data_IF_347623194436
#
_entry.id   IF_347623194436
#
_cell.length_a   1.000
_cell.length_b   1.000
_cell.length_c   1.000
_cell.angle_alpha   90.00
_cell.angle_beta   90.00
_cell.angle_gamma   90.00
#
_symmetry.space_group_name_H-M   'P 1'
#
loop_
_entity.id
_entity.type
_entity.pdbx_description
1 polymer ?
#
# COMPACT_ATOMS: atom_id res chain seq x y z
N UNK A 1 -10.13 1.63 -12.15
CA UNK A 1 -9.33 1.32 -13.78
C UNK A 1 -8.77 0.47 -13.51
N UNK A 2 -8.80 -0.64 -14.81
CA UNK A 2 -8.60 -2.00 -14.69
C UNK A 2 -6.79 -1.77 -15.29
N UNK A 3 -6.23 -2.69 -14.56
CA UNK A 3 -4.68 -2.53 -14.87
C UNK A 3 -3.87 -3.97 -15.16
N UNK A 4 -3.04 -4.00 -15.74
CA UNK A 4 -2.04 -5.15 -15.91
C UNK A 4 -1.60 -5.46 -14.69
N UNK A 5 -0.94 -6.73 -14.69
CA UNK A 5 0.41 -7.25 -13.56
C UNK A 5 1.15 -6.12 -13.38
N UNK A 6 1.79 -5.42 -14.22
CA UNK A 6 2.86 -4.78 -14.10
C UNK A 6 2.25 -2.88 -14.16
N UNK A 7 1.35 -2.64 -13.66
CA UNK A 7 -0.24 -1.55 -13.27
C UNK A 7 -0.05 -0.56 -14.55
N UNK A 8 0.18 -1.35 -15.48
CA UNK A 8 -0.52 -0.41 -16.85
C UNK A 8 -1.32 -0.56 -16.65
N UNK A 9 -2.04 0.68 -18.24
CA UNK A 9 -3.40 0.59 -18.59
C UNK A 9 -3.46 -0.23 -19.85
N UNK A 10 -4.61 -1.14 -19.48
CA UNK A 10 -4.46 -2.02 -21.03
C UNK A 10 -4.62 -1.07 -22.36
N UNK A 11 -3.61 -1.94 -23.23
CA UNK A 11 -3.08 -1.55 -24.29
C UNK A 11 -2.37 0.42 -24.53
N UNK A 12 -1.98 0.73 -23.43
CA UNK A 12 -1.66 2.02 -23.00
C UNK A 12 0.27 1.18 -22.32
N UNK A 13 1.39 1.46 -23.05
CA UNK A 13 2.37 0.64 -23.00
C UNK A 13 3.44 1.71 -21.76
N UNK A 14 3.01 3.03 -21.69
CA UNK A 14 3.85 4.11 -20.76
C UNK A 14 2.74 4.81 -19.95
N UNK A 15 1.80 3.93 -19.35
CA UNK A 15 0.61 4.84 -18.77
C UNK A 15 0.46 4.31 -17.81
N UNK A 16 0.51 4.17 -16.44
CA UNK A 16 0.38 3.66 -15.07
C UNK A 16 -0.59 4.16 -14.16
N UNK A 17 -1.32 3.24 -13.56
CA UNK A 17 -2.30 3.66 -12.68
C UNK A 17 -2.22 2.60 -11.27
N UNK A 18 -2.22 3.51 -10.43
CA UNK A 18 -2.05 3.28 -9.23
C UNK A 18 -2.80 3.82 -8.07
N UNK A 19 -2.83 2.64 -6.89
CA UNK A 19 -3.97 3.51 -5.77
C UNK A 19 -5.38 2.93 -5.86
N UNK A 20 -6.15 3.80 -5.02
CA UNK A 20 -7.70 3.53 -4.90
C UNK A 20 -8.14 3.34 -5.95
N UNK A 21 -7.87 4.28 -7.45
CA UNK A 21 -8.36 3.91 -8.76
C UNK A 21 -8.20 3.28 -9.34
N UNK A 22 -7.45 1.66 -8.59
CA UNK A 22 -7.06 0.83 -9.42
C UNK A 22 -8.38 -0.51 -9.26
N UNK A 23 -9.04 -1.34 -10.29
CA UNK A 23 -10.04 -2.17 -9.82
C UNK A 23 -9.32 -3.39 -9.53
N UNK A 24 -8.14 -3.73 -8.57
CA UNK A 24 -7.74 -4.47 -7.98
C UNK A 24 -8.03 -5.11 -6.88
N UNK A 25 -8.71 -6.23 -6.88
CA UNK A 25 -9.36 -6.94 -5.66
C UNK A 25 -9.04 -6.91 -4.48
N UNK A 26 -8.51 -6.22 -3.79
CA UNK A 26 -7.99 -5.44 -2.54
C UNK A 26 -8.64 -4.18 -1.65
N UNK A 27 -8.26 -4.36 -0.17
CA UNK A 27 -8.91 -2.98 0.21
C UNK A 27 -7.94 -1.69 -0.03
N UNK A 28 -8.44 -0.84 -0.59
CA UNK A 28 -8.00 0.76 -0.46
C UNK A 28 -7.38 1.31 0.66
N UNK A 29 -6.09 1.51 0.76
CA UNK A 29 -5.60 1.87 1.54
C UNK A 29 -3.94 2.25 1.01
N UNK A 30 -3.15 2.85 2.20
CA UNK A 30 -2.33 3.78 1.86
C UNK A 30 -1.10 2.85 1.29
N UNK A 31 -1.19 1.49 2.37
CA UNK A 31 -0.17 0.78 2.33
C UNK A 31 -0.02 0.02 0.92
N UNK A 32 -1.44 -0.51 0.56
CA UNK A 32 -1.39 -1.21 -1.09
C UNK A 32 -0.95 -0.06 -1.88
N UNK A 33 -1.31 1.83 -1.81
CA UNK A 33 -0.81 2.74 -3.28
C UNK A 33 0.85 2.30 -3.04
N UNK A 34 1.44 2.57 -1.93
CA UNK A 34 2.70 2.50 -1.56
C UNK A 34 3.39 0.96 -1.81
N UNK A 35 2.86 0.21 -2.27
CA UNK A 35 3.48 -1.28 -3.21
C UNK A 35 3.43 -1.21 -4.09
N UNK A 36 2.30 -0.42 -4.95
CA UNK A 36 2.00 0.26 -6.19
C UNK A 36 2.63 0.86 -6.51
N UNK A 37 3.25 2.06 -5.70
CA UNK A 37 4.06 2.82 -6.74
C UNK A 37 6.03 2.04 -6.65
N UNK A 38 5.88 1.35 -5.37
CA UNK A 38 7.44 0.50 -6.07
C UNK A 38 7.44 -0.08 -6.92
N UNK A 39 6.55 -1.15 -7.62
CA UNK A 39 6.68 -1.13 -8.68
C UNK A 39 6.02 -0.28 -10.24
N UNK A 40 5.27 0.49 -10.28
CA UNK A 40 5.21 1.62 -11.10
C UNK A 40 6.54 2.02 -11.09
N UNK A 41 7.20 2.59 -10.41
CA UNK A 41 8.38 3.03 -10.24
C UNK A 41 9.99 2.41 -11.01
N UNK A 42 10.29 0.97 -10.36
CA UNK A 42 10.79 -0.25 -11.15
C UNK A 42 10.42 0.02 -12.79
N UNK A 43 8.65 -0.52 -13.10
CA UNK A 43 8.65 -0.76 -14.36
C UNK A 43 8.74 1.33 -15.19
N UNK A 44 8.36 2.32 -14.75
CA UNK A 44 8.66 3.32 -15.03
C UNK A 44 10.37 3.48 -15.67
N UNK A 45 11.35 3.00 -14.48
CA UNK A 45 12.71 3.04 -14.95
C UNK A 45 13.18 2.23 -16.16
N UNK A 46 13.00 1.08 -16.00
CA UNK A 46 12.66 -0.12 -16.53
C UNK A 46 12.62 1.09 -18.31
N UNK A 47 11.35 1.65 -18.40
CA UNK A 47 11.02 1.97 -20.14
C UNK A 47 11.94 2.75 -20.21
N UNK A 48 12.35 4.24 -19.48
CA UNK A 48 13.69 4.63 -19.22
C UNK A 48 14.51 4.42 -19.78
N UNK A 49 15.37 3.51 -19.25
CA UNK A 49 16.44 2.33 -19.94
C UNK A 49 15.90 1.85 -21.34
N UNK A 50 14.89 1.99 -21.73
CA UNK A 50 15.08 0.77 -22.89
C UNK A 50 14.49 -0.48 -22.70
N UNK A 51 14.05 -0.79 -21.58
CA UNK A 51 13.87 -2.06 -20.96
C UNK A 51 12.23 -2.45 -21.31
N UNK A 52 11.56 -3.59 -21.10
CA UNK A 52 10.48 -3.86 -20.95
C UNK A 52 10.75 -3.85 -19.66
N UNK A 53 8.94 -3.73 -19.11
CA UNK A 53 8.89 -3.68 -17.80
C UNK A 53 8.04 -5.07 -17.57
N UNK A 54 8.80 -5.56 -16.35
CA UNK A 54 8.96 -6.98 -15.93
C UNK A 54 8.13 -7.02 -14.18
N UNK A 55 8.81 -5.72 -13.26
CA UNK A 55 7.92 -5.99 -11.90
C UNK A 55 6.31 -5.56 -12.02
N UNK A 56 5.75 -7.20 -11.21
CA UNK A 56 4.95 -7.08 -11.29
C UNK A 56 4.00 -6.90 -9.53
N UNK A 57 2.82 -6.81 -9.85
CA UNK A 57 2.18 -6.28 -8.14
C UNK A 57 0.89 -7.63 -8.16
N UNK A 58 1.20 -8.54 -6.88
CA UNK A 58 0.13 -9.20 -6.45
C UNK A 58 -0.94 -8.71 -5.42
N UNK A 59 -2.04 -8.35 -5.17
CA UNK A 59 -2.77 -8.24 -4.15
C UNK A 59 -2.57 -8.79 -2.88
N UNK A 60 -1.85 -7.98 -1.77
CA UNK A 60 -1.95 -8.20 -0.57
C UNK A 60 -3.14 -8.70 0.11
N UNK A 61 -2.94 -10.04 1.13
CA UNK A 61 -4.15 -10.25 1.91
C UNK A 61 -4.49 -8.98 2.74
N UNK A 62 -6.01 -9.11 3.37
CA UNK A 62 -6.42 -7.98 3.87
C UNK A 62 -6.17 -7.92 5.06
N UNK A 63 -5.50 -6.41 5.88
CA UNK A 63 -4.95 -6.67 7.17
C UNK A 63 -5.11 -5.20 7.33
N UNK A 64 -5.91 -4.75 8.32
CA UNK A 64 -6.17 -3.41 8.99
C UNK A 64 -6.17 -3.19 10.49
N UNK A 65 -5.93 -1.64 10.95
CA UNK A 65 -5.27 -1.62 12.06
C UNK A 65 -6.27 -0.80 12.42
N UNK A 66 -7.35 -0.27 13.05
CA UNK A 66 -8.66 0.85 13.07
C UNK A 66 -8.35 1.25 14.67
N UNK A 67 -7.20 2.09 14.87
CA UNK A 67 -7.30 3.06 16.14
C UNK A 67 -9.09 3.50 16.27
N UNK A 68 -9.71 3.62 17.95
CA UNK A 68 -10.39 4.30 18.58
C UNK A 68 -9.64 5.20 19.56
N UNK A 69 -9.57 6.52 18.85
CA UNK A 69 -8.06 6.88 20.15
C UNK A 69 -7.09 6.34 20.07
N UNK A 70 -5.93 7.34 21.01
CA UNK A 70 -4.75 6.20 21.76
C UNK A 70 -4.85 5.19 22.32
N UNK A 71 -5.69 4.77 23.14
CA UNK A 71 -5.85 3.18 23.52
C UNK A 71 -6.50 2.28 23.63
N UNK A 72 -7.54 2.38 22.42
CA UNK A 72 -8.87 1.25 21.95
C UNK A 72 -9.00 1.27 20.52
N UNK A 73 -9.02 0.01 20.15
CA UNK A 73 -9.12 -0.41 18.70
C UNK A 73 -9.20 -1.67 18.53
N UNK A 74 -9.17 -1.97 16.87
CA UNK A 74 -9.41 -3.20 16.56
C UNK A 74 -7.97 -3.46 15.65
N UNK A 75 -7.48 -4.39 15.53
CA UNK A 75 -6.79 -4.78 14.19
C UNK A 75 -6.83 -6.65 13.95
N UNK A 76 -6.98 -6.46 12.44
CA UNK A 76 -6.84 -7.97 11.80
C UNK A 76 -5.50 -8.18 10.76
N UNK A 77 -5.18 -9.31 11.20
CA UNK A 77 -4.30 -9.81 9.91
C UNK A 77 -4.75 -11.30 9.77
N UNK A 78 -4.15 -11.98 8.38
CA UNK A 78 -4.65 -13.46 8.33
C UNK A 78 -4.16 -14.31 9.15
N UNK A 79 -2.63 -13.70 9.88
CA UNK A 79 -1.71 -14.72 10.65
C UNK A 79 -1.93 -14.43 11.67
N UNK A 80 -2.72 -13.61 12.75
CA UNK A 80 -2.95 -13.67 13.63
C UNK A 80 -4.67 -13.69 14.20
N UNK A 81 -5.26 -13.08 13.00
CA UNK A 81 -6.87 -12.63 13.27
C UNK A 81 -7.15 -11.34 13.94
N UNK A 82 -8.43 -11.68 15.10
CA UNK A 82 -8.62 -10.09 15.63
C UNK A 82 -8.04 -9.91 16.62
N UNK A 83 -7.01 -8.99 16.69
CA UNK A 83 -6.80 -8.46 18.02
C UNK A 83 -7.39 -7.33 18.92
N UNK A 84 -7.18 -7.44 19.92
CA UNK A 84 -7.77 -6.00 20.67
C UNK A 84 -7.37 -4.85 20.96
N UNK A 85 -7.91 -4.15 22.00
CA UNK A 85 -7.00 -2.39 22.29
C UNK A 85 -5.78 -2.27 22.38
N UNK A 86 -5.13 -3.26 23.25
CA UNK A 86 -3.63 -3.17 23.72
C UNK A 86 -2.72 -3.38 22.34
N UNK A 87 -2.48 -4.47 21.89
CA UNK A 87 -2.16 -4.31 20.33
C UNK A 87 -2.14 -3.47 19.19
N UNK A 88 -3.31 -2.88 18.99
CA UNK A 88 -3.63 -1.91 18.00
C UNK A 88 -3.45 -0.68 18.38
N UNK A 89 -3.52 -0.24 19.70
CA UNK A 89 -2.53 0.98 20.57
C UNK A 89 -1.24 1.02 20.34
N UNK A 90 -0.57 -0.06 20.84
CA UNK A 90 0.77 -0.33 20.41
C UNK A 90 1.28 -0.10 18.95
N UNK A 91 0.60 -0.31 17.95
CA UNK A 91 0.80 -0.80 16.43
C UNK A 91 0.63 0.91 15.93
N UNK A 92 -0.49 1.43 16.35
CA UNK A 92 -1.14 2.47 15.63
C UNK A 92 -1.74 3.80 16.80
N UNK A 93 -2.26 3.07 17.85
CA UNK A 93 -3.17 4.29 18.12
C UNK A 93 -2.78 5.61 18.93
N UNK A 94 -1.30 4.75 19.29
CA UNK A 94 0.15 6.25 20.05
C UNK A 94 0.10 7.19 19.34
N UNK A 95 0.86 6.82 17.92
CA UNK A 95 1.39 7.65 17.28
C UNK A 95 0.86 8.14 15.90
N UNK A 96 -0.38 7.60 15.36
CA UNK A 96 -1.34 7.51 14.35
C UNK A 96 -0.14 7.34 13.26
N UNK A 97 0.81 6.50 13.18
CA UNK A 97 1.93 6.89 12.06
C UNK A 97 3.15 8.30 12.05
N UNK A 98 2.72 9.00 12.19
CA UNK A 98 2.78 10.47 12.25
C UNK A 98 4.17 10.30 12.45
N UNK A 99 5.02 9.80 13.49
CA UNK A 99 6.35 9.56 13.46
C UNK A 99 6.87 9.06 12.38
N UNK A 100 6.53 8.23 11.93
CA UNK A 100 7.19 6.79 10.62
C UNK A 100 6.92 8.14 9.59
N UNK A 101 5.81 9.21 9.73
CA UNK A 101 5.70 9.54 8.00
C UNK A 101 6.85 10.83 8.20
N UNK A 102 7.10 11.58 9.77
CA UNK A 102 7.79 12.51 9.55
C UNK A 102 9.50 11.95 9.12
N UNK A 103 9.71 10.58 9.68
CA UNK A 103 10.94 9.90 9.72
C UNK A 103 11.43 9.95 7.85
N UNK A 104 9.98 9.21 6.87
CA UNK A 104 9.79 9.15 5.49
C UNK A 104 10.09 10.16 5.07
N UNK A 105 9.61 11.51 5.22
CA UNK A 105 9.86 12.77 5.14
C UNK A 105 10.62 13.75 5.13
N UNK A 106 11.76 13.58 6.24
CA UNK A 106 13.09 13.90 6.72
C UNK A 106 11.97 15.69 7.22
N UNK A 107 11.48 15.26 7.80
CA UNK A 107 10.18 16.71 8.38
C UNK A 107 10.44 16.56 10.40
N UNK A 108 11.33 16.19 10.83
CA UNK A 108 12.08 15.96 12.07
C UNK A 108 12.86 17.44 12.34
#
# INVERSE_FOLDING_TARGET
MAVTPELRLPGQAAVFAIGDITALPEMKMARAAQQHAGVAAANIRALIAGDEPAATYEPAADAIVLPLGPKHGVTYAPEVGVLGAGPTSDLKGKTLFTDVYQDMFGAR
#
